data_IF_781774973766
#
_entry.id   IF_781774973766
#
_cell.length_a   1.000
_cell.length_b   1.000
_cell.length_c   1.000
_cell.angle_alpha   90.00
_cell.angle_beta   90.00
_cell.angle_gamma   90.00
#
_symmetry.space_group_name_H-M   'P 1'
#
loop_
_entity.id
_entity.type
_entity.pdbx_description
1 polymer ?
#
# COMPACT_ATOMS: atom_id res chain seq x y z
N UNK A 1 -3.47 58.49 -22.57
CA UNK A 1 -4.12 57.41 -23.49
C UNK A 1 -5.10 57.07 -21.88
N UNK A 2 -6.20 56.98 -22.24
CA UNK A 2 -6.68 55.91 -21.32
C UNK A 2 -6.69 54.74 -21.79
N UNK A 3 -6.23 53.67 -20.98
CA UNK A 3 -6.19 52.05 -21.07
C UNK A 3 -7.79 52.19 -20.85
N UNK A 4 -8.09 51.36 -21.89
CA UNK A 4 -9.89 50.73 -21.88
C UNK A 4 -9.43 49.29 -20.98
N UNK A 5 -10.18 49.45 -19.84
CA UNK A 5 -10.30 48.21 -18.52
C UNK A 5 -11.50 47.23 -19.34
N UNK A 6 -11.28 46.45 -20.21
CA UNK A 6 -12.16 45.31 -20.33
C UNK A 6 -12.23 44.64 -18.96
N UNK A 7 -13.68 44.66 -18.29
CA UNK A 7 -14.01 44.11 -17.40
C UNK A 7 -14.94 42.76 -18.16
N UNK A 8 -14.74 41.41 -17.48
CA UNK A 8 -15.61 40.26 -17.38
C UNK A 8 -16.74 40.54 -16.98
N UNK A 9 -17.62 39.67 -17.56
CA UNK A 9 -19.47 40.21 -18.09
C UNK A 9 -19.43 38.51 -16.96
N UNK A 10 -20.46 38.96 -16.02
CA UNK A 10 -21.17 37.81 -15.24
C UNK A 10 -21.50 36.31 -16.65
N UNK A 11 -21.71 36.57 -17.45
CA UNK A 11 -22.41 35.43 -18.26
C UNK A 11 -20.90 34.75 -18.54
N UNK A 12 -19.60 35.49 -18.70
CA UNK A 12 -18.30 34.46 -18.78
C UNK A 12 -18.04 33.69 -17.72
N UNK A 13 -18.04 34.40 -16.15
CA UNK A 13 -18.29 33.59 -14.96
C UNK A 13 -18.84 32.63 -15.21
N UNK A 14 -19.76 32.67 -15.18
CA UNK A 14 -20.99 31.46 -15.09
C UNK A 14 -21.11 30.48 -15.77
N UNK A 15 -20.78 30.74 -17.03
CA UNK A 15 -19.94 29.51 -18.22
C UNK A 15 -18.96 28.74 -17.50
N UNK A 16 -17.77 29.72 -17.28
CA UNK A 16 -16.39 29.04 -16.50
C UNK A 16 -16.45 27.99 -15.39
N UNK A 17 -17.36 28.45 -14.53
CA UNK A 17 -17.73 27.75 -13.33
C UNK A 17 -18.57 26.52 -13.48
N UNK A 18 -19.82 26.44 -14.78
CA UNK A 18 -20.11 25.73 -15.06
C UNK A 18 -19.40 24.43 -15.93
N UNK A 19 -18.24 24.76 -16.48
CA UNK A 19 -17.33 24.02 -17.30
C UNK A 19 -16.82 23.78 -15.99
N UNK A 20 -15.68 24.10 -14.67
CA UNK A 20 -15.13 23.56 -14.24
C UNK A 20 -15.91 22.86 -13.00
N UNK A 21 -17.49 23.42 -12.73
CA UNK A 21 -18.05 22.02 -12.34
C UNK A 21 -18.23 20.68 -12.79
N UNK A 22 -18.34 20.42 -14.08
CA UNK A 22 -19.02 19.69 -14.87
C UNK A 22 -17.57 18.36 -14.98
N UNK A 23 -16.17 19.53 -15.05
CA UNK A 23 -14.81 18.33 -14.81
C UNK A 23 -14.75 18.11 -13.60
N UNK A 24 -14.69 18.76 -12.48
CA UNK A 24 -14.82 18.63 -11.57
C UNK A 24 -15.32 16.98 -11.06
N UNK A 25 -16.23 16.41 -11.48
CA UNK A 25 -17.03 15.38 -11.33
C UNK A 25 -16.24 14.24 -11.66
N UNK A 26 -15.66 14.21 -12.46
CA UNK A 26 -15.04 13.42 -13.47
C UNK A 26 -13.75 12.98 -12.60
N UNK A 27 -12.74 14.36 -12.27
CA UNK A 27 -12.06 14.61 -11.26
C UNK A 27 -11.36 13.88 -10.11
N UNK A 28 -12.51 14.19 -9.41
CA UNK A 28 -12.37 14.35 -8.14
C UNK A 28 -11.80 12.47 -7.94
N UNK A 29 -13.34 11.67 -8.35
CA UNK A 29 -12.67 10.51 -8.05
C UNK A 29 -11.54 9.28 -8.64
N UNK A 30 -11.24 10.08 -9.97
CA UNK A 30 -9.68 9.55 -10.23
C UNK A 30 -8.82 10.06 -9.35
N UNK A 31 -8.66 10.93 -8.78
CA UNK A 31 -7.96 11.40 -8.16
C UNK A 31 -7.69 11.09 -6.74
N UNK A 32 -8.63 10.48 -5.94
CA UNK A 32 -8.94 10.20 -4.65
C UNK A 32 -8.26 8.37 -5.02
N UNK A 33 -8.70 7.72 -5.95
CA UNK A 33 -8.28 6.09 -6.40
C UNK A 33 -6.67 6.53 -6.77
N UNK A 34 -5.74 7.22 -7.24
CA UNK A 34 -4.72 8.09 -7.26
C UNK A 34 -3.70 7.59 -6.19
N UNK A 35 -4.40 9.09 -4.97
CA UNK A 35 -3.76 9.10 -3.78
C UNK A 35 -4.30 7.45 -3.02
N UNK A 36 -5.32 6.60 -2.79
CA UNK A 36 -5.01 5.55 -2.33
C UNK A 36 -4.21 4.50 -2.82
N UNK A 37 -3.61 4.57 -4.05
CA UNK A 37 -2.82 3.52 -4.25
C UNK A 37 -1.19 4.14 -4.12
N UNK A 38 -1.50 5.45 -4.06
CA UNK A 38 0.35 6.01 -3.37
C UNK A 38 0.62 5.43 -2.28
N UNK A 39 -1.24 5.66 -1.09
CA UNK A 39 -0.64 5.51 -0.07
C UNK A 39 -0.42 4.03 0.65
N UNK A 40 -1.11 3.03 -0.73
CA UNK A 40 -1.35 2.08 -0.16
C UNK A 40 0.74 1.19 -0.41
N UNK A 41 1.35 2.31 -1.54
CA UNK A 41 2.21 1.76 -2.16
C UNK A 41 3.50 1.80 -0.60
N UNK A 42 3.10 2.75 -0.19
CA UNK A 42 3.80 3.26 1.57
C UNK A 42 3.81 1.71 1.90
N UNK A 43 2.85 0.84 2.20
CA UNK A 43 2.33 -0.08 3.11
C UNK A 43 3.11 -1.54 2.58
N UNK A 44 3.05 -1.38 1.09
CA UNK A 44 3.80 -2.55 0.25
C UNK A 44 5.22 -2.29 0.53
N UNK A 45 6.05 -1.37 0.26
CA UNK A 45 7.33 -1.06 0.53
C UNK A 45 8.06 -1.66 1.83
N UNK A 46 6.87 -0.96 3.27
CA UNK A 46 7.48 -1.31 4.54
C UNK A 46 7.44 -2.36 4.54
N UNK A 47 6.78 -3.64 3.92
CA UNK A 47 6.51 -4.88 4.34
C UNK A 47 6.83 -5.50 3.38
N UNK A 48 7.59 -5.31 2.35
CA UNK A 48 8.78 -5.97 1.57
C UNK A 48 9.96 -5.67 2.15
N UNK A 49 10.04 -4.70 2.82
CA UNK A 49 11.54 -4.46 3.81
C UNK A 49 11.37 -5.85 4.54
N UNK A 50 10.63 -6.22 5.31
CA UNK A 50 10.52 -7.64 5.96
C UNK A 50 10.56 -9.09 5.54
N UNK A 51 10.39 -9.05 4.22
CA UNK A 51 10.33 -10.29 3.21
C UNK A 51 11.94 -10.97 3.58
N UNK A 52 13.07 -10.35 4.07
CA UNK A 52 14.06 -10.75 3.87
C UNK A 52 14.35 -11.50 5.46
N UNK A 53 14.23 -10.62 6.46
CA UNK A 53 14.14 -10.95 8.01
C UNK A 53 13.68 -12.72 8.28
N UNK A 54 11.98 -12.66 7.30
CA UNK A 54 11.46 -14.49 7.44
C UNK A 54 12.22 -15.40 6.81
N UNK A 55 12.84 -14.73 5.47
CA UNK A 55 13.09 -15.84 4.44
C UNK A 55 14.37 -16.76 5.27
N UNK A 56 15.85 -15.37 6.35
CA UNK A 56 17.02 -15.59 6.80
C UNK A 56 16.39 -16.68 8.13
N UNK A 57 15.58 -16.24 8.88
CA UNK A 57 14.97 -16.73 10.05
C UNK A 57 14.49 -18.67 9.22
N UNK A 58 13.60 -18.76 8.21
CA UNK A 58 12.89 -19.91 7.95
C UNK A 58 14.24 -20.88 7.26
N UNK A 59 15.08 -20.21 6.71
CA UNK A 59 16.41 -20.94 6.66
C UNK A 59 17.34 -21.31 7.78
N UNK A 60 17.58 -20.59 8.64
CA UNK A 60 18.49 -20.95 10.13
C UNK A 60 17.34 -21.85 11.08
N UNK A 61 16.19 -21.67 10.89
CA UNK A 61 15.25 -22.82 12.21
C UNK A 61 14.40 -23.44 11.25
N UNK A 62 14.00 -23.39 9.69
CA UNK A 62 13.28 -24.62 9.50
C UNK A 62 11.81 -24.57 9.75
N UNK A 63 11.13 -23.28 10.31
CA UNK A 63 9.75 -22.56 10.69
C UNK A 63 9.79 -21.22 10.45
N UNK A 64 8.79 -20.85 10.16
CA UNK A 64 8.29 -19.52 9.69
C UNK A 64 8.25 -19.00 11.30
N UNK A 65 8.92 -17.60 11.25
CA UNK A 65 8.44 -16.76 12.22
C UNK A 65 6.95 -16.08 12.83
N UNK A 66 6.72 -16.87 14.36
CA UNK A 66 5.43 -15.92 14.69
C UNK A 66 5.32 -14.23 14.84
N UNK A 67 6.45 -13.90 14.81
CA UNK A 67 6.21 -12.66 15.29
C UNK A 67 7.89 -11.91 15.15
N UNK A 68 6.93 -10.59 15.31
CA UNK A 68 8.87 -9.49 14.99
C UNK A 68 10.32 -9.89 15.26
N UNK A 69 9.69 -9.97 16.76
CA UNK A 69 10.83 -9.92 17.31
C UNK A 69 11.46 -11.35 17.25
N UNK A 70 11.02 -12.94 16.74
CA UNK A 70 11.30 -14.22 16.22
C UNK A 70 12.56 -13.66 14.84
N UNK A 71 11.73 -13.19 13.99
CA UNK A 71 12.83 -12.55 12.76
C UNK A 71 13.95 -11.43 13.28
N UNK A 72 13.86 -10.83 14.29
CA UNK A 72 14.83 -9.73 14.66
C UNK A 72 14.64 -9.22 14.12
N UNK A 73 13.45 -8.17 13.69
CA UNK A 73 13.24 -6.80 13.34
C UNK A 73 12.46 -6.19 14.47
N UNK A 74 12.74 -4.60 14.35
CA UNK A 74 11.71 -3.87 15.59
C UNK A 74 10.22 -4.13 15.69
N UNK A 75 10.29 -4.15 17.15
CA UNK A 75 8.41 -3.97 17.31
C UNK A 75 7.60 -3.62 16.19
N UNK A 76 6.23 -3.78 15.89
CA UNK A 76 5.70 -3.58 15.01
C UNK A 76 5.01 -2.14 15.13
N UNK A 77 5.05 -1.91 16.26
CA UNK A 77 4.72 -0.38 16.62
C UNK A 77 5.61 0.45 16.18
N UNK A 78 6.94 0.19 15.87
CA UNK A 78 8.70 1.25 15.13
C UNK A 78 8.24 1.06 14.04
N UNK A 79 7.90 -0.14 13.33
CA UNK A 79 7.50 -0.01 11.77
C UNK A 79 6.45 0.83 11.23
N UNK A 80 6.38 1.74 11.42
CA UNK A 80 5.43 2.54 11.02
C UNK A 80 5.73 3.82 9.56
N UNK A 81 5.01 4.29 9.19
CA UNK A 81 5.03 5.30 7.99
C UNK A 81 3.93 7.05 7.96
N UNK A 82 4.23 7.59 7.42
CA UNK A 82 3.39 8.00 6.67
C UNK A 82 1.32 8.05 6.95
N UNK A 83 1.19 6.61 6.67
CA UNK A 83 -0.30 6.31 6.35
C UNK A 83 -0.09 5.00 7.13
N UNK A 84 1.07 4.49 6.97
CA UNK A 84 0.69 3.21 7.53
C UNK A 84 1.00 2.96 9.46
N UNK A 85 -0.02 2.27 9.56
CA UNK A 85 0.14 2.68 11.74
C UNK A 85 1.48 1.76 11.94
N UNK A 86 1.31 0.74 11.13
CA UNK A 86 2.58 -0.72 11.99
C UNK A 86 2.30 -1.53 11.03
N UNK A 87 3.81 -2.52 10.83
CA UNK A 87 3.86 -3.85 10.58
C UNK A 87 4.56 -4.70 11.32
N UNK A 88 3.20 -5.66 11.18
CA UNK A 88 3.72 -7.20 12.42
C UNK A 88 3.58 -8.39 11.45
N UNK A 89 4.64 -9.11 11.57
CA UNK A 89 4.93 -10.45 10.96
C UNK A 89 4.70 -11.45 12.57
N UNK A 90 3.54 -12.14 11.30
CA UNK A 90 2.47 -13.14 12.45
C UNK A 90 2.64 -14.48 12.17
N UNK A 91 1.66 -15.68 12.43
CA UNK A 91 1.85 -16.79 12.73
C UNK A 91 2.13 -17.05 10.69
N UNK A 92 3.09 -18.44 10.60
CA UNK A 92 3.23 -18.75 9.50
C UNK A 92 4.26 -17.56 8.31
N UNK A 93 4.70 -16.57 9.38
CA UNK A 93 5.44 -15.66 8.49
C UNK A 93 5.32 -14.80 7.83
N UNK A 94 3.57 -14.56 7.96
CA UNK A 94 2.45 -13.46 7.22
C UNK A 94 3.32 -12.04 7.52
N UNK A 95 3.27 -11.16 6.64
CA UNK A 95 3.73 -9.75 6.63
C UNK A 95 1.87 -8.80 6.80
N UNK A 96 1.95 -8.55 7.46
CA UNK A 96 0.53 -7.70 7.91
C UNK A 96 1.05 -6.37 7.81
N UNK A 97 0.64 -5.34 6.87
CA UNK A 97 0.90 -3.94 7.25
C UNK A 97 -0.65 -3.36 7.35
N UNK A 98 -0.71 -2.50 8.36
CA UNK A 98 -2.20 -1.84 8.59
C UNK A 98 -2.23 -0.77 8.33
N UNK A 99 -3.46 -0.07 7.45
CA UNK A 99 -3.12 1.54 7.06
C UNK A 99 -3.53 2.18 8.81
N UNK A 100 -3.11 3.16 8.50
CA UNK A 100 -3.82 4.22 10.00
C UNK A 100 -5.29 4.64 10.17
N UNK A 101 -6.05 5.45 10.47
CA UNK A 101 -6.97 5.53 10.60
C UNK A 101 -7.54 6.87 10.14
N UNK A 102 -6.62 8.12 10.63
CA UNK A 102 -6.91 9.28 10.12
C UNK A 102 -5.47 9.49 9.09
N UNK A 103 -5.56 10.84 8.27
CA UNK A 103 -4.85 11.37 7.49
C UNK A 103 -4.26 10.10 6.30
N UNK A 104 -5.17 9.15 6.22
CA UNK A 104 -5.35 8.30 4.72
C UNK A 104 -7.04 8.12 4.37
N UNK A 105 -6.92 8.19 2.75
CA UNK A 105 -7.86 8.00 2.12
C UNK A 105 -9.32 7.16 2.51
N UNK A 106 -10.11 7.15 2.71
CA UNK A 106 -11.38 6.94 3.55
C UNK A 106 -11.49 5.12 2.96
N UNK A 107 -10.99 5.07 1.90
CA UNK A 107 -11.22 3.62 1.21
C UNK A 107 -10.14 2.59 1.69
N UNK A 108 -9.13 3.14 2.49
CA UNK A 108 -7.87 2.29 2.50
C UNK A 108 -8.17 2.35 4.32
N UNK A 109 -8.80 3.07 5.19
CA UNK A 109 -8.51 3.66 6.27
C UNK A 109 -8.68 2.28 7.27
N UNK A 110 -7.72 1.82 8.31
CA UNK A 110 -7.70 0.82 8.82
C UNK A 110 -7.99 -0.49 8.36
N UNK A 111 -7.64 -0.50 7.03
CA UNK A 111 -7.53 -1.84 6.02
C UNK A 111 -6.12 -2.31 6.49
N UNK A 112 -5.79 -3.51 5.82
CA UNK A 112 -4.73 -4.34 5.91
C UNK A 112 -4.00 -4.72 4.36
N UNK A 113 -2.92 -4.85 4.34
CA UNK A 113 -2.48 -5.22 3.00
C UNK A 113 -1.26 -6.83 3.72
N UNK A 114 -1.36 -7.89 2.93
CA UNK A 114 -0.86 -9.19 3.62
C UNK A 114 0.34 -9.72 2.45
N UNK A 115 1.67 -10.01 3.32
CA UNK A 115 2.56 -10.98 2.33
C UNK A 115 2.70 -12.53 3.16
N UNK A 116 2.28 -13.19 2.41
CA UNK A 116 2.49 -14.53 2.62
C UNK A 116 3.22 -15.32 1.96
N UNK A 117 4.19 -15.92 2.63
CA UNK A 117 5.76 -16.29 1.95
C UNK A 117 5.28 -17.76 2.01
N UNK A 118 5.49 -18.35 0.74
CA UNK A 118 5.25 -19.70 -0.12
C UNK A 118 6.91 -20.46 -0.34
N UNK A 119 7.22 -21.20 0.62
CA UNK A 119 8.74 -21.76 -0.02
C UNK A 119 8.00 -23.05 -1.08
N UNK A 120 9.45 -22.65 -1.94
CA UNK A 120 8.69 -23.64 -2.89
C UNK A 120 9.61 -24.88 -2.65
N UNK A 121 8.61 -26.10 -2.32
CA UNK A 121 8.56 -27.18 -2.07
C UNK A 121 9.07 -27.77 -3.46
N UNK A 122 10.08 -27.91 -3.73
CA UNK A 122 10.60 -28.69 -4.82
C UNK A 122 10.67 -29.72 -4.52
N UNK A 123 10.37 -31.05 -5.42
CA UNK A 123 10.24 -32.26 -5.30
C UNK A 123 11.35 -32.83 -6.19
N UNK A 124 12.40 -31.90 -7.02
CA UNK A 124 12.75 -32.02 -7.41
C UNK A 124 14.29 -31.72 -7.06
N UNK A 125 15.07 -32.52 -6.96
CA UNK A 125 16.61 -32.62 -6.44
C UNK A 125 17.78 -31.90 -6.44
N UNK A 126 17.46 -31.45 -8.03
CA UNK A 126 18.33 -30.63 -8.91
C UNK A 126 17.83 -28.80 -8.64
N UNK A 127 16.96 -28.80 -8.12
CA UNK A 127 16.44 -27.11 -7.68
C UNK A 127 16.97 -27.05 -6.34
N UNK A 128 17.56 -26.04 -6.31
CA UNK A 128 17.82 -25.49 -4.65
C UNK A 128 16.82 -24.82 -3.85
N UNK A 129 16.60 -25.60 -2.56
CA UNK A 129 15.71 -25.33 -2.00
C UNK A 129 15.95 -23.71 -1.15
N UNK A 130 15.15 -23.08 -0.97
CA UNK A 130 15.12 -21.79 -1.03
C UNK A 130 14.46 -20.41 -1.69
N UNK A 131 13.67 -20.62 -3.14
CA UNK A 131 13.35 -19.30 -3.49
C UNK A 131 11.32 -19.49 -2.56
N UNK A 132 11.53 -18.47 -2.44
CA UNK A 132 10.42 -18.03 -1.70
C UNK A 132 9.90 -17.40 -2.72
N UNK A 133 8.32 -17.71 -3.51
CA UNK A 133 6.80 -16.38 -3.59
C UNK A 133 6.30 -15.76 -2.87
N UNK A 134 5.88 -14.79 -2.98
CA UNK A 134 4.91 -14.18 -1.73
C UNK A 134 3.45 -13.64 -2.53
N UNK A 135 2.54 -14.08 -1.59
CA UNK A 135 1.35 -13.71 -2.58
C UNK A 135 0.39 -12.72 -1.46
N UNK A 136 0.12 -11.77 -2.09
CA UNK A 136 -0.41 -10.61 -1.57
C UNK A 136 -1.86 -10.91 -1.21
N UNK A 137 -2.15 -10.12 -0.41
CA UNK A 137 -3.57 -10.37 0.33
C UNK A 137 -3.60 -8.90 1.33
N UNK A 138 -4.89 -9.62 1.87
CA UNK A 138 -5.45 -8.56 3.17
C UNK A 138 -7.09 -7.97 2.61
N UNK A 139 -7.14 -6.63 3.67
CA UNK A 139 -8.64 -6.26 3.20
C UNK A 139 -9.04 -4.84 1.98
N UNK A 140 -7.31 -4.55 2.03
CA UNK A 140 -7.60 -3.25 0.89
C UNK A 140 -7.96 -4.06 -0.39
N UNK A 141 -9.05 -3.51 -1.29
CA UNK A 141 -9.31 -3.80 -2.32
C UNK A 141 -7.91 -3.79 -3.65
N UNK A 142 -8.37 -4.92 -4.18
CA UNK A 142 -7.19 -5.26 -5.27
C UNK A 142 -7.07 -3.74 -6.36
N UNK A 143 -7.91 -3.08 -6.80
CA UNK A 143 -8.00 -1.85 -7.11
C UNK A 143 -6.59 -0.69 -6.56
N UNK A 144 -6.55 -0.96 -5.28
CA UNK A 144 -5.59 -0.07 -4.90
C UNK A 144 -4.04 -0.04 -4.47
N UNK A 145 -4.33 -1.62 -4.89
CA UNK A 145 -2.94 -2.80 -4.61
C UNK A 145 -1.67 -2.41 -5.48
N UNK A 146 -0.71 -2.11 -5.17
CA UNK A 146 0.70 -1.86 -6.61
C UNK A 146 0.35 -3.35 -7.42
N UNK A 147 1.16 -2.89 -8.40
CA UNK A 147 0.56 -4.08 -9.74
C UNK A 147 1.27 -5.04 -9.14
N UNK A 148 2.28 -5.43 -8.53
CA UNK A 148 2.81 -6.24 -8.20
C UNK A 148 2.16 -7.04 -7.38
N UNK A 149 0.85 -6.71 -6.64
CA UNK A 149 -0.09 -7.30 -5.69
C UNK A 149 -1.48 -7.39 -5.83
N UNK A 150 -1.85 -7.60 -7.32
CA UNK A 150 -2.94 -7.33 -7.97
C UNK A 150 -2.83 -9.13 -8.15
#
# INVERSE_FOLDING_TARGET
MKAIQKGFTLIELMIVIAIIGILAVIALPAYQDYTARAQVSEAFALAEGQKAAVVEYYADKGAYPEKNADAGVADKAQITGKYVKEVEIGKAGVITATMKEKNVNAAISKKTLTLTPKASVSTDASKTPGSFTWECGGTIDKKYRPAACR
#
